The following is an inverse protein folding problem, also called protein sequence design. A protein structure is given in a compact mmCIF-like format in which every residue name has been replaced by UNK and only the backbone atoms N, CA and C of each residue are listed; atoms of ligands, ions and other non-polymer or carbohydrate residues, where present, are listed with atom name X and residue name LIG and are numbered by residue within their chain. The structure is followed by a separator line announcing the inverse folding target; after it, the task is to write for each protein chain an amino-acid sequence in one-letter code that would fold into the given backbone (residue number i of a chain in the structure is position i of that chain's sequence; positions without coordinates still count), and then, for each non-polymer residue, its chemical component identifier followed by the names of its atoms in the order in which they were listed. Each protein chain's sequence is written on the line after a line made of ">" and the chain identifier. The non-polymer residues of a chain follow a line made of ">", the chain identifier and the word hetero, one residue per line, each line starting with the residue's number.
data_IF_195067230634
#
_entry.id   IF_195067230634
#
_cell.length_a   1.000
_cell.length_b   1.000
_cell.length_c   1.000
_cell.angle_alpha   90.00
_cell.angle_beta   90.00
_cell.angle_gamma   90.00
#
_symmetry.space_group_name_H-M   'P 1'
#
loop_
_entity.id
_entity.type
_entity.pdbx_description
1 polymer ?
#
# COMPACT_ATOMS: atom_id res chain seq x y z
N UNK A 1 27.84 23.34 14.40
CA UNK A 1 27.40 21.89 13.93
C UNK A 1 26.71 22.22 12.55
N UNK A 2 27.16 20.48 11.85
CA UNK A 2 26.67 20.28 10.52
C UNK A 2 25.00 20.21 10.50
N UNK A 3 24.46 20.61 9.26
CA UNK A 3 22.88 20.42 9.83
C UNK A 3 22.73 19.06 8.91
N UNK A 4 22.08 18.04 10.03
CA UNK A 4 21.55 16.98 9.57
C UNK A 4 20.74 16.92 8.34
N UNK A 5 21.11 16.16 7.13
CA UNK A 5 20.15 16.40 6.12
C UNK A 5 19.76 14.55 6.05
N UNK A 6 18.24 14.68 6.12
CA UNK A 6 17.98 13.03 6.60
C UNK A 6 17.92 12.42 4.93
N UNK A 7 18.07 11.09 4.36
CA UNK A 7 18.11 10.19 3.67
C UNK A 7 16.40 10.10 2.68
N UNK A 8 15.92 10.75 3.51
CA UNK A 8 13.99 10.97 3.08
C UNK A 8 13.28 11.85 3.88
N UNK A 9 12.83 12.90 3.69
CA UNK A 9 11.93 14.29 3.79
C UNK A 9 10.56 14.06 3.24
N UNK A 10 9.78 13.25 3.18
CA UNK A 10 8.36 13.50 2.65
C UNK A 10 7.89 14.90 2.86
N UNK A 11 7.52 15.48 1.81
CA UNK A 11 7.05 17.07 1.73
C UNK A 11 5.38 17.18 1.86
N UNK A 12 5.24 17.85 2.86
CA UNK A 12 3.66 17.83 3.11
C UNK A 12 3.44 19.75 3.14
N UNK A 13 3.08 20.24 1.47
CA UNK A 13 2.60 21.64 1.48
C UNK A 13 1.69 22.42 2.67
N UNK A 14 1.63 23.74 3.21
CA UNK A 14 0.81 24.22 4.37
C UNK A 14 -0.92 23.78 4.28
N UNK A 15 -1.06 23.79 2.88
CA UNK A 15 -2.49 23.69 2.35
C UNK A 15 -2.55 21.90 3.02
N UNK A 16 -2.07 21.27 2.23
CA UNK A 16 -2.45 19.81 2.49
C UNK A 16 -2.39 19.71 3.87
N UNK A 17 -1.48 20.09 4.94
CA UNK A 17 -1.24 20.03 6.32
C UNK A 17 -2.67 20.27 7.06
N UNK A 18 -2.93 21.94 6.47
CA UNK A 18 -4.60 21.96 6.82
C UNK A 18 -5.70 21.35 6.58
N UNK A 19 -5.74 20.94 5.55
CA UNK A 19 -6.99 20.16 4.85
C UNK A 19 -6.83 18.66 5.33
N UNK A 20 -5.94 17.94 5.80
CA UNK A 20 -5.86 16.71 6.47
C UNK A 20 -6.40 16.75 7.58
N UNK A 21 -6.02 18.15 8.32
CA UNK A 21 -6.12 18.07 9.74
C UNK A 21 -7.71 18.47 10.19
N UNK A 22 -8.24 19.13 9.28
CA UNK A 22 -9.69 19.37 9.24
C UNK A 22 -10.56 17.85 9.05
N UNK A 23 -9.93 17.22 7.61
CA UNK A 23 -10.55 16.00 7.59
C UNK A 23 -10.53 15.30 9.04
N UNK A 24 -9.42 15.08 9.47
CA UNK A 24 -8.98 14.19 10.80
C UNK A 24 -10.35 14.46 11.96
N UNK A 25 -10.06 16.03 11.92
CA UNK A 25 -11.21 16.34 13.03
C UNK A 25 -12.64 15.96 12.54
N UNK A 26 -12.89 15.60 11.81
CA UNK A 26 -14.79 15.28 10.90
C UNK A 26 -14.62 13.84 11.27
N UNK A 27 -13.61 12.89 11.25
CA UNK A 27 -13.58 11.61 11.26
C UNK A 27 -13.86 11.54 12.47
N UNK A 28 -12.83 12.45 13.66
CA UNK A 28 -13.22 11.88 14.82
C UNK A 28 -14.50 12.14 16.06
N UNK A 29 -14.74 13.58 15.10
CA UNK A 29 -16.24 13.87 15.44
C UNK A 29 -17.74 12.76 14.81
N UNK A 30 -16.96 12.04 13.93
CA UNK A 30 -18.18 11.56 13.32
C UNK A 30 -17.90 9.80 13.90
N UNK A 31 -17.33 9.34 14.96
CA UNK A 31 -16.95 8.26 15.56
C UNK A 31 -16.18 6.93 15.00
N UNK A 32 -16.66 7.13 13.58
CA UNK A 32 -16.27 5.74 12.73
C UNK A 32 -14.77 5.94 12.33
N UNK A 33 -13.98 5.57 12.48
CA UNK A 33 -12.75 5.52 12.51
C UNK A 33 -12.18 4.41 11.52
N UNK A 34 -12.71 3.49 11.67
CA UNK A 34 -12.49 2.37 10.75
C UNK A 34 -13.70 2.02 9.59
N UNK A 35 -13.28 1.86 8.27
CA UNK A 35 -14.39 1.25 7.16
C UNK A 35 -15.23 2.77 6.61
N UNK A 36 -14.83 4.01 6.80
CA UNK A 36 -15.59 5.05 6.99
C UNK A 36 -16.11 5.32 5.15
N UNK A 37 -16.77 6.51 5.05
CA UNK A 37 -17.23 7.03 3.81
C UNK A 37 -15.47 7.35 3.45
N UNK A 38 -14.57 7.53 4.25
CA UNK A 38 -13.01 8.18 3.54
C UNK A 38 -12.61 7.25 2.67
N UNK A 39 -12.61 5.91 3.34
CA UNK A 39 -12.12 5.03 2.19
C UNK A 39 -12.68 5.00 0.87
N UNK A 40 -14.09 4.83 0.86
CA UNK A 40 -15.25 4.50 -0.21
C UNK A 40 -15.01 5.82 -1.45
N UNK A 41 -14.31 7.07 -0.91
CA UNK A 41 -13.95 8.18 -1.57
C UNK A 41 -12.70 8.26 -2.30
N UNK A 42 -11.67 7.71 -1.06
CA UNK A 42 -10.72 7.34 -1.67
C UNK A 42 -10.20 6.33 -2.96
N UNK A 43 -11.02 5.13 -2.78
CA UNK A 43 -10.86 3.91 -3.46
C UNK A 43 -11.63 4.40 -4.95
N UNK A 44 -12.99 5.21 -5.11
CA UNK A 44 -13.68 5.79 -5.90
C UNK A 44 -12.29 6.91 -6.84
N UNK A 45 -11.93 7.61 -5.84
CA UNK A 45 -10.81 8.57 -6.48
C UNK A 45 -9.30 8.34 -7.25
N UNK A 46 -9.30 6.34 -6.63
CA UNK A 46 -7.88 5.98 -7.14
C UNK A 46 -8.36 5.18 -8.26
N UNK A 47 -9.51 4.54 -8.25
CA UNK A 47 -9.91 4.57 -9.74
C UNK A 47 -9.75 4.74 -10.73
N UNK A 48 -10.33 5.77 -10.37
CA UNK A 48 -10.36 7.09 -11.61
C UNK A 48 -8.94 7.72 -12.19
N UNK A 49 -8.36 7.51 -11.44
CA UNK A 49 -6.75 8.27 -11.41
C UNK A 49 -5.95 6.87 -12.34
N UNK A 50 -6.23 6.00 -12.13
CA UNK A 50 -5.40 4.79 -12.31
C UNK A 50 -6.06 3.96 -13.32
N UNK A 51 -7.43 4.58 -13.93
CA UNK A 51 -8.22 4.20 -15.11
C UNK A 51 -8.73 2.62 -15.19
N UNK A 52 -9.15 2.10 -13.93
CA UNK A 52 -9.98 1.16 -13.95
C UNK A 52 -11.22 1.10 -13.17
N UNK A 53 -12.19 0.11 -13.18
CA UNK A 53 -13.12 -0.32 -12.71
C UNK A 53 -13.43 0.07 -11.39
N UNK A 54 -12.49 -0.60 -10.42
CA UNK A 54 -12.40 -0.77 -9.12
C UNK A 54 -10.99 -0.83 -8.52
N UNK A 55 -11.20 0.07 -7.33
CA UNK A 55 -9.65 -0.11 -6.37
C UNK A 55 -10.51 -0.48 -4.76
N UNK A 56 -9.52 -0.92 -4.16
CA UNK A 56 -9.15 -1.14 -2.93
C UNK A 56 -8.35 -0.99 -1.87
N UNK A 57 -8.65 -0.31 -1.38
CA UNK A 57 -8.06 0.44 0.03
C UNK A 57 -7.36 -0.87 1.17
N UNK A 58 -6.21 -1.36 1.23
CA UNK A 58 -5.51 -1.43 2.24
C UNK A 58 -4.22 -0.80 2.90
N UNK A 59 -4.21 -1.68 4.08
CA UNK A 59 -3.55 -1.16 5.12
C UNK A 59 -1.93 -0.79 4.94
N UNK A 60 -1.32 -1.97 4.02
CA UNK A 60 0.09 -1.85 3.28
C UNK A 60 -0.24 -2.39 2.03
N UNK A 61 1.06 -2.11 1.18
CA UNK A 61 1.41 -2.88 0.21
C UNK A 61 1.44 -4.14 -0.14
N UNK A 62 2.11 -4.79 1.27
CA UNK A 62 2.39 -6.20 1.82
C UNK A 62 0.71 -6.78 1.36
N UNK A 63 0.35 -6.38 2.48
CA UNK A 63 -1.35 -6.58 2.66
C UNK A 63 -2.27 -6.47 1.14
N UNK A 64 -1.84 -6.34 0.30
CA UNK A 64 -2.33 -5.55 -0.99
C UNK A 64 -1.56 -7.24 -2.02
N UNK A 65 -0.45 -7.47 -2.03
CA UNK A 65 0.22 -8.31 -2.41
C UNK A 65 -0.56 -9.84 -2.27
N UNK A 66 -0.32 -9.80 -0.74
CA UNK A 66 -0.71 -11.04 0.20
C UNK A 66 -2.58 -11.26 -0.08
N UNK A 67 -3.03 -10.75 -0.43
CA UNK A 67 -4.64 -10.89 -0.53
C UNK A 67 -4.85 -11.54 -2.02
N UNK A 68 -4.03 -11.42 -3.26
CA UNK A 68 -4.24 -10.96 -4.45
C UNK A 68 -3.57 -12.64 -4.85
N UNK A 69 -2.60 -13.06 -4.03
CA UNK A 69 -1.95 -14.41 -3.84
C UNK A 69 -2.90 -15.47 -2.90
N UNK A 70 -3.25 -15.16 -2.35
CA UNK A 70 -4.80 -15.75 -1.30
C UNK A 70 -5.56 -16.38 -2.78
N UNK A 71 -6.34 -15.07 -3.15
CA UNK A 71 -7.02 -15.29 -4.36
C UNK A 71 -6.21 -15.83 -4.85
N UNK A 72 -5.50 -16.41 -5.65
CA UNK A 72 -5.01 -17.63 -6.77
C UNK A 72 -4.92 -18.51 -6.16
N UNK A 73 -4.58 -19.23 -4.87
CA UNK A 73 -4.63 -20.00 -4.44
C UNK A 73 -3.13 -20.64 -4.52
N UNK A 74 -1.88 -20.13 -3.82
CA UNK A 74 -0.86 -20.17 -4.74
C UNK A 74 -0.05 -20.72 -3.33
N UNK A 75 -0.67 -21.50 -2.02
CA UNK A 75 -0.24 -22.02 -1.27
C UNK A 75 0.22 -23.41 -1.43
N UNK A 76 1.72 -23.94 -1.17
CA UNK A 76 2.34 -25.28 -1.46
C UNK A 76 3.00 -25.02 -2.81
N UNK A 77 2.91 -23.77 -3.42
CA UNK A 77 3.24 -23.54 -5.07
C UNK A 77 4.02 -22.44 -5.23
N UNK A 78 4.67 -22.18 -6.41
CA UNK A 78 6.16 -21.65 -6.06
C UNK A 78 5.53 -20.05 -7.09
N UNK A 79 6.44 -18.99 -7.05
CA UNK A 79 5.98 -17.75 -7.49
C UNK A 79 7.29 -17.07 -7.69
N UNK A 80 7.27 -16.33 -8.73
CA UNK A 80 8.56 -15.81 -9.21
C UNK A 80 8.68 -14.44 -8.75
N UNK A 81 10.32 -13.90 -7.76
CA UNK A 81 9.99 -12.80 -7.37
C UNK A 81 11.48 -12.06 -8.08
N UNK A 82 11.60 -10.81 -8.46
CA UNK A 82 12.64 -10.47 -9.14
C UNK A 82 13.83 -9.98 -7.91
N UNK A 83 15.00 -10.23 -7.89
CA UNK A 83 15.74 -9.65 -7.21
C UNK A 83 15.98 -8.96 -6.61
N UNK A 84 15.71 -7.85 -7.43
CA UNK A 84 15.98 -5.89 -7.16
C UNK A 84 14.52 -5.50 -6.88
N UNK A 85 14.01 -5.94 -5.27
CA UNK A 85 12.92 -5.70 -5.30
C UNK A 85 12.82 -4.83 -3.77
N UNK A 86 11.47 -4.87 -2.77
CA UNK A 86 11.30 -4.71 -1.80
C UNK A 86 10.81 -5.93 -1.16
N UNK A 87 11.33 -6.48 0.06
CA UNK A 87 11.11 -7.36 0.94
C UNK A 87 9.86 -7.85 1.23
N UNK A 88 8.88 -6.88 0.51
CA UNK A 88 7.21 -7.16 0.47
C UNK A 88 7.03 -7.97 -0.41
N UNK A 89 7.67 -7.90 -1.41
CA UNK A 89 7.01 -8.95 -2.78
C UNK A 89 7.51 -10.41 -2.54
N UNK A 90 8.64 -10.56 -1.57
CA UNK A 90 8.44 -12.16 -1.54
C UNK A 90 7.93 -12.19 -0.04
N UNK A 91 7.86 -11.76 0.93
CA UNK A 91 7.09 -11.72 2.24
C UNK A 91 5.27 -11.67 1.95
N UNK A 92 5.21 -11.50 1.37
CA UNK A 92 3.41 -11.77 0.51
C UNK A 92 3.62 -13.36 -0.15
N UNK A 93 4.58 -13.78 -0.64
CA UNK A 93 4.35 -15.14 -1.37
C UNK A 93 4.71 -15.79 -0.14
N UNK A 94 5.40 -15.89 0.93
CA UNK A 94 5.51 -16.55 2.09
C UNK A 94 4.16 -16.65 3.26
N UNK A 95 3.92 -15.22 3.31
CA UNK A 95 2.64 -15.11 4.13
C UNK A 95 1.05 -15.75 3.23
N UNK A 96 1.31 -15.74 2.07
CA UNK A 96 0.08 -16.90 1.22
C UNK A 96 -0.20 -18.35 1.46
N UNK A 97 1.29 -18.69 1.77
CA UNK A 97 1.88 -20.04 1.95
C UNK A 97 2.15 -20.44 0.71
N UNK A 98 3.36 -19.48 -0.18
CA UNK A 98 4.20 -20.09 -1.70
C UNK A 98 5.20 -19.67 -0.98
N UNK A 99 5.81 -20.43 -1.62
CA UNK A 99 7.43 -20.45 -1.87
C UNK A 99 8.34 -19.09 -3.29
N UNK A 100 8.48 -18.30 -2.20
CA UNK A 100 9.21 -17.55 -3.56
C UNK A 100 10.88 -17.77 -4.48
N UNK A 101 10.11 -17.76 -5.53
CA UNK A 101 11.72 -17.97 -7.02
C UNK A 101 12.28 -16.77 -7.46
N UNK A 102 13.20 -16.62 -6.78
CA UNK A 102 14.31 -15.39 -7.14
C UNK A 102 14.50 -15.65 -8.16
N UNK A 103 14.48 -14.26 -9.04
CA UNK A 103 14.58 -14.56 -10.30
C UNK A 103 15.66 -13.24 -11.08
N UNK A 104 17.01 -13.04 -11.61
CA UNK A 104 17.35 -12.33 -12.17
C UNK A 104 16.83 -11.06 -12.66
N UNK A 105 17.47 -10.32 -12.70
CA UNK A 105 16.93 -8.78 -13.76
C UNK A 105 18.14 -8.30 -14.86
N UNK A 106 17.51 -7.44 -15.22
CA UNK A 106 18.36 -7.21 -16.67
C UNK A 106 18.78 -5.85 -15.75
N UNK A 107 20.39 -5.72 -16.49
CA UNK A 107 21.12 -4.58 -15.34
C UNK A 107 20.55 -3.11 -15.85
#
# INVERSE_FOLDING_TARGET
>A
MTPHLPANKPYFPETDRAEIAAEMVKILEGGRLTQGPWIARFEEAFARYAGTAHAVATNSGTSALEILLRYFQVEGGEVIVPTNTFLSSGNAVIFAGGTPVLADISP
#
